data_IF_084277411649
#
_entry.id   IF_084277411649
#
_cell.length_a   1.000
_cell.length_b   1.000
_cell.length_c   1.000
_cell.angle_alpha   90.00
_cell.angle_beta   90.00
_cell.angle_gamma   90.00
#
_symmetry.space_group_name_H-M   'P 1'
#
loop_
_entity.id
_entity.type
_entity.pdbx_description
1 polymer ?
#
# COMPACT_ATOMS: atom_id res chain seq x y z
N UNK A 1 -17.80 -11.98 -20.47
CA UNK A 1 -16.62 -11.50 -19.54
C UNK A 1 -17.70 -10.55 -18.63
N UNK A 2 -17.46 -10.74 -17.32
CA UNK A 2 -18.20 -9.76 -16.26
C UNK A 2 -17.38 -7.94 -16.57
N UNK A 3 -18.11 -6.80 -16.65
CA UNK A 3 -17.56 -5.68 -16.84
C UNK A 3 -16.77 -5.57 -15.56
N UNK A 4 -15.18 -5.63 -15.19
CA UNK A 4 -14.91 -4.84 -13.86
C UNK A 4 -14.88 -3.52 -13.20
N UNK A 5 -15.02 -3.01 -12.06
CA UNK A 5 -14.51 -2.29 -11.96
C UNK A 5 -12.76 -1.83 -11.72
N UNK A 6 -12.68 -0.84 -12.19
CA UNK A 6 -10.58 -0.68 -11.55
C UNK A 6 -10.72 0.18 -10.90
N UNK A 7 -10.07 0.48 -10.21
CA UNK A 7 -9.47 1.76 -9.65
C UNK A 7 -8.09 1.96 -9.25
N UNK A 8 -6.98 2.88 -9.25
CA UNK A 8 -5.68 2.96 -8.66
C UNK A 8 -5.97 4.14 -7.75
N UNK A 9 -5.42 4.18 -6.40
CA UNK A 9 -5.47 4.97 -5.42
C UNK A 9 -3.59 4.99 -5.06
N UNK A 10 -2.87 6.35 -4.99
CA UNK A 10 -1.91 6.98 -4.51
C UNK A 10 -2.19 6.74 -2.86
N UNK A 11 -1.30 5.54 -1.95
CA UNK A 11 -1.12 5.80 -0.58
C UNK A 11 -0.16 6.96 -0.48
N UNK A 12 -0.48 7.14 0.72
CA UNK A 12 0.30 8.56 1.07
C UNK A 12 0.50 8.45 2.24
N UNK A 13 2.27 8.63 3.16
CA UNK A 13 2.07 8.45 4.66
C UNK A 13 1.85 9.29 5.62
N UNK A 14 1.39 9.01 6.60
CA UNK A 14 0.74 9.62 7.30
C UNK A 14 1.97 10.33 8.43
N UNK A 15 3.13 9.91 8.60
CA UNK A 15 4.27 9.82 9.28
C UNK A 15 5.53 10.23 8.42
N UNK A 16 6.48 10.86 8.87
CA UNK A 16 7.69 10.53 8.56
C UNK A 16 8.29 8.70 8.63
N UNK A 17 8.51 8.44 7.14
CA UNK A 17 9.18 6.67 7.11
C UNK A 17 10.32 6.86 6.56
N UNK A 18 11.49 5.89 7.35
CA UNK A 18 12.07 5.40 6.96
C UNK A 18 12.54 4.42 6.47
N UNK A 19 12.76 4.10 5.25
CA UNK A 19 12.39 2.46 4.65
C UNK A 19 13.51 1.63 5.15
N UNK A 20 13.27 0.65 5.81
CA UNK A 20 14.30 -0.64 6.36
C UNK A 20 13.82 -1.55 5.73
N UNK A 21 14.99 -2.89 5.68
CA UNK A 21 14.83 -4.08 5.60
C UNK A 21 13.24 -4.96 5.50
N UNK A 22 12.69 -4.47 6.96
CA UNK A 22 11.75 -4.99 7.73
C UNK A 22 10.31 -4.84 7.01
N UNK A 23 10.39 -3.25 6.44
CA UNK A 23 9.27 -3.15 5.57
C UNK A 23 9.28 -3.49 4.06
N UNK A 24 10.38 -3.60 3.10
CA UNK A 24 10.97 -4.15 2.11
C UNK A 24 10.48 -5.64 2.53
N UNK A 25 10.78 -6.42 2.97
CA UNK A 25 10.20 -7.59 3.25
C UNK A 25 9.04 -7.89 3.71
N UNK A 26 8.01 -7.26 4.23
CA UNK A 26 6.71 -6.87 4.36
C UNK A 26 6.06 -6.42 2.38
N UNK A 27 6.37 -5.84 2.32
CA UNK A 27 6.00 -5.18 1.14
C UNK A 27 6.35 -6.09 -0.46
N UNK A 28 7.78 -7.03 -0.06
CA UNK A 28 7.42 -7.83 -0.96
C UNK A 28 6.73 -9.08 -1.11
N UNK A 29 6.23 -9.59 -0.06
CA UNK A 29 5.81 -10.41 0.97
C UNK A 29 3.80 -10.27 0.46
N UNK A 30 3.32 -9.38 0.65
CA UNK A 30 1.76 -8.56 0.80
C UNK A 30 1.84 -8.02 0.24
N UNK A 31 2.47 -6.89 -1.13
CA UNK A 31 1.64 -6.68 -2.22
C UNK A 31 2.18 -7.10 -3.29
N UNK A 32 1.92 -8.44 -3.52
CA UNK A 32 2.20 -9.36 -4.71
C UNK A 32 2.52 -8.41 -6.02
N UNK A 33 2.75 -8.43 -7.34
CA UNK A 33 3.66 -7.70 -8.09
C UNK A 33 2.55 -7.02 -9.10
N UNK A 34 0.92 -7.74 -8.97
CA UNK A 34 -0.19 -6.93 -9.41
C UNK A 34 -0.71 -6.20 -9.41
N UNK A 35 -0.99 -6.38 -7.81
CA UNK A 35 -1.90 -4.97 -7.17
C UNK A 35 -0.95 -3.74 -6.79
N UNK A 36 0.19 -3.67 -6.91
CA UNK A 36 1.02 -2.58 -6.30
C UNK A 36 2.07 -2.46 -7.25
N UNK A 37 2.24 -0.66 -7.69
CA UNK A 37 2.98 -0.58 -8.17
C UNK A 37 4.06 1.16 -7.41
N UNK A 38 5.28 1.17 -7.96
CA UNK A 38 5.53 2.33 -7.35
C UNK A 38 6.44 2.12 -6.30
N UNK A 39 6.61 0.83 -5.39
CA UNK A 39 6.99 0.44 -4.29
C UNK A 39 8.19 1.32 -3.95
N UNK A 40 7.99 1.47 -2.20
CA UNK A 40 9.35 2.18 -1.95
C UNK A 40 10.75 1.33 -1.85
N UNK A 41 11.85 1.79 -2.39
CA UNK A 41 13.31 1.18 -2.33
C UNK A 41 14.04 1.29 -0.58
N UNK A 42 15.00 0.09 -0.48
CA UNK A 42 15.47 0.16 0.39
C UNK A 42 16.06 1.70 1.02
N UNK A 43 16.52 2.27 2.30
CA UNK A 43 16.72 3.91 2.44
C UNK A 43 15.96 5.06 2.29
N UNK A 44 15.16 4.62 1.33
CA UNK A 44 13.90 5.61 0.85
C UNK A 44 13.32 6.36 2.32
N UNK A 45 13.43 7.55 2.22
CA UNK A 45 12.75 8.57 3.54
C UNK A 45 11.67 9.12 2.63
N UNK A 46 10.54 9.32 3.79
CA UNK A 46 9.08 9.24 2.55
C UNK A 46 8.22 10.35 4.26
N UNK A 47 8.12 11.76 3.60
CA UNK A 47 7.69 12.55 4.36
C UNK A 47 6.30 12.45 4.53
N UNK A 48 5.93 13.34 5.52
CA UNK A 48 4.00 13.17 5.54
C UNK A 48 3.33 13.55 4.75
N UNK A 49 2.54 13.41 3.93
CA UNK A 49 1.88 13.54 2.73
C UNK A 49 2.36 13.31 1.90
N UNK A 50 3.60 12.65 1.24
CA UNK A 50 4.36 12.11 0.55
C UNK A 50 3.81 10.78 -0.19
N UNK A 51 4.04 10.75 -1.69
CA UNK A 51 3.24 8.74 -1.65
C UNK A 51 4.24 7.99 -1.51
N UNK A 52 3.73 7.22 -0.97
CA UNK A 52 4.26 5.93 -0.24
C UNK A 52 4.58 4.60 -1.56
N UNK A 53 3.64 4.53 -2.04
CA UNK A 53 2.84 3.39 -2.65
C UNK A 53 1.82 3.84 -4.21
N UNK A 54 1.51 3.15 -5.26
CA UNK A 54 0.54 3.05 -5.58
C UNK A 54 -0.51 1.66 -5.74
N UNK A 55 -1.63 1.46 -5.60
CA UNK A 55 -2.55 0.32 -5.46
C UNK A 55 -3.71 0.21 -6.48
N UNK A 56 -3.67 -1.17 -7.07
CA UNK A 56 -4.91 -1.43 -8.33
C UNK A 56 -5.37 -2.28 -7.59
N UNK A 57 -6.91 -1.81 -7.52
CA UNK A 57 -8.21 -2.47 -7.68
C UNK A 57 -9.05 -2.78 -8.41
N UNK A 58 -9.27 -4.52 -8.45
CA UNK A 58 -9.98 -4.79 -9.23
C UNK A 58 -11.47 -5.64 -8.95
N UNK A 59 -12.87 -4.85 -8.96
CA UNK A 59 -13.99 -5.64 -8.01
C UNK A 59 -14.37 -5.72 -9.42
N UNK A 60 -15.72 -6.69 -8.94
CA UNK A 60 -17.16 -7.06 -9.69
C UNK A 60 -18.15 -6.11 -9.67
N UNK A 61 -18.11 -5.71 -8.39
CA UNK A 61 -19.33 -4.65 -8.14
C UNK A 61 -18.55 -3.70 -6.97
N UNK A 62 -19.40 -2.78 -6.28
CA UNK A 62 -18.90 -1.41 -5.71
C UNK A 62 -18.99 -1.95 -4.02
N UNK A 63 -19.67 -2.93 -3.99
CA UNK A 63 -19.65 -3.93 -2.60
C UNK A 63 -17.92 -4.62 -2.30
N UNK A 64 -17.75 -5.09 -3.10
CA UNK A 64 -16.38 -5.68 -3.24
C UNK A 64 -15.45 -4.85 -3.45
N UNK A 65 -15.50 -3.84 -4.25
CA UNK A 65 -14.54 -2.93 -4.34
C UNK A 65 -14.45 -1.97 -2.77
N UNK A 66 -15.29 -1.47 -1.44
CA UNK A 66 -15.61 -0.86 -1.35
C UNK A 66 -14.46 -1.93 0.52
N UNK A 67 -14.64 -3.19 0.19
CA UNK A 67 -14.18 -4.05 0.90
C UNK A 67 -12.35 -4.22 0.67
N UNK A 68 -12.02 -4.38 -0.72
CA UNK A 68 -10.90 -4.18 -1.32
C UNK A 68 -10.10 -2.97 -0.42
N UNK A 69 -10.67 -1.95 -0.75
CA UNK A 69 -10.16 -0.43 -0.05
C UNK A 69 -10.39 -0.27 1.13
N UNK A 70 -10.76 -0.78 2.33
CA UNK A 70 -10.69 -0.70 3.35
C UNK A 70 -9.35 -1.74 4.15
N UNK A 71 -9.28 -2.74 2.98
CA UNK A 71 -7.95 -3.72 4.19
C UNK A 71 -6.68 -3.02 3.56
N UNK A 72 -6.68 -2.22 2.43
CA UNK A 72 -5.79 -1.21 1.77
C UNK A 72 -5.10 -0.32 2.56
N UNK A 73 -6.00 0.47 3.63
CA UNK A 73 -5.94 1.18 4.89
C UNK A 73 -5.74 0.48 5.42
N UNK A 74 -5.73 -0.72 6.55
CA UNK A 74 -4.98 -1.03 7.54
C UNK A 74 -3.68 -2.25 7.23
N UNK A 75 -3.19 -2.04 5.81
CA UNK A 75 -1.76 -2.12 5.13
C UNK A 75 -1.03 -0.73 5.60
N UNK A 76 -1.36 -0.03 5.58
CA UNK A 76 -0.57 1.83 5.45
C UNK A 76 0.00 1.67 7.45
N UNK A 77 -1.28 1.48 8.16
CA UNK A 77 -1.21 1.39 9.85
C UNK A 77 -0.25 0.55 9.96
N UNK A 78 -0.14 -1.03 9.38
CA UNK A 78 0.82 -1.84 9.34
C UNK A 78 2.14 -1.40 9.48
N UNK A 79 2.18 -0.71 7.60
CA UNK A 79 3.55 -0.15 7.53
C UNK A 79 4.18 0.32 8.86
N UNK A 80 3.33 1.85 8.74
CA UNK A 80 3.96 2.67 10.26
C UNK A 80 3.84 2.32 11.29
N UNK A 81 3.80 1.31 11.86
CA UNK A 81 3.11 0.54 12.83
C UNK A 81 4.86 0.00 13.00
N UNK A 82 5.69 -0.61 12.33
CA UNK A 82 6.64 -1.21 11.88
C UNK A 82 8.04 -0.59 12.17
N UNK A 83 7.61 0.59 12.11
CA UNK A 83 9.03 1.42 12.60
C UNK A 83 9.46 1.90 13.89
N UNK A 84 8.77 1.41 14.76
CA UNK A 84 8.47 1.99 16.28
C UNK A 84 8.48 0.64 16.67
N UNK A 85 8.54 -0.66 16.04
CA UNK A 85 8.84 -1.84 16.40
C UNK A 85 10.55 -1.88 16.50
N UNK A 86 11.45 -1.57 17.92
CA UNK A 86 12.83 -1.81 17.77
C UNK A 86 12.97 -3.40 17.64
#
# INVERSE_FOLDING_TARGET
MKKKILITKIIYANKNLTINQRMIKFFKKFCDSKKFSELPNLGDIIKVNQPLCLVHISAENIELLKKEMSSTTHLIERIESMQNEK
#
